data_IF_666363562142
#
_entry.id   IF_666363562142
#
_cell.length_a   1.000
_cell.length_b   1.000
_cell.length_c   1.000
_cell.angle_alpha   90.00
_cell.angle_beta   90.00
_cell.angle_gamma   90.00
#
_symmetry.space_group_name_H-M   'P 1'
#
loop_
_entity.id
_entity.type
_entity.pdbx_description
1 polymer ?
#
# COMPACT_ATOMS: atom_id res chain seq x y z
N UNK A 1 -23.39 19.82 -7.82
CA UNK A 1 -22.96 18.24 -7.27
C UNK A 1 -21.97 18.76 -6.16
N UNK A 2 -22.23 17.93 -5.61
CA UNK A 2 -21.05 18.26 -3.96
C UNK A 2 -19.79 18.14 -4.65
N UNK A 3 -18.20 18.15 -3.62
CA UNK A 3 -17.36 17.88 -3.96
C UNK A 3 -16.90 16.45 -3.69
N UNK A 4 -15.60 15.57 -4.28
CA UNK A 4 -15.92 14.15 -3.55
C UNK A 4 -13.57 14.55 -4.24
N UNK A 5 -13.27 13.85 -2.73
CA UNK A 5 -11.51 13.88 -2.14
C UNK A 5 -11.71 12.35 -2.47
N UNK A 6 -10.40 11.88 -2.93
CA UNK A 6 -9.94 10.41 -2.45
C UNK A 6 -8.67 10.59 -1.53
N UNK A 7 -8.49 10.31 -0.74
CA UNK A 7 -7.38 11.21 -0.16
C UNK A 7 -6.67 9.78 0.96
N UNK A 8 -4.96 9.93 0.45
CA UNK A 8 -4.01 9.10 1.19
C UNK A 8 -4.15 9.37 2.72
N UNK A 9 -4.38 8.51 3.95
CA UNK A 9 -4.28 8.83 5.40
C UNK A 9 -2.71 8.22 5.82
N UNK A 10 -1.68 7.98 4.72
CA UNK A 10 -0.90 7.59 5.73
C UNK A 10 -0.70 6.15 5.80
N UNK A 11 0.47 5.09 6.14
CA UNK A 11 0.55 3.87 6.00
C UNK A 11 0.30 2.94 7.72
N UNK A 12 -0.61 3.89 8.47
CA UNK A 12 -1.36 3.83 9.98
C UNK A 12 -1.34 4.37 10.96
N UNK A 13 -0.17 5.25 11.06
CA UNK A 13 -0.24 5.95 12.03
C UNK A 13 -0.91 7.81 11.87
N UNK A 14 -1.56 8.52 12.83
CA UNK A 14 -2.11 9.80 12.34
C UNK A 14 -1.06 10.82 12.57
N UNK A 15 0.19 10.29 13.12
CA UNK A 15 1.54 11.43 12.03
C UNK A 15 1.67 11.13 11.17
N UNK A 16 1.54 10.50 9.94
CA UNK A 16 1.65 10.56 9.04
C UNK A 16 0.73 11.17 7.89
N UNK A 17 -0.25 11.55 8.16
CA UNK A 17 -1.33 12.33 7.88
C UNK A 17 -1.11 13.81 7.56
N UNK A 18 -0.93 13.83 6.13
CA UNK A 18 -0.17 15.61 6.06
C UNK A 18 -1.39 16.83 6.26
N UNK A 19 -0.92 17.84 6.32
CA UNK A 19 -1.69 18.44 6.83
C UNK A 19 -3.30 19.07 6.35
N UNK A 20 -2.50 18.56 4.56
CA UNK A 20 -3.90 19.25 3.84
C UNK A 20 -4.78 18.00 4.08
N UNK A 21 -4.36 16.62 3.71
CA UNK A 21 -5.73 15.72 4.08
C UNK A 21 -6.69 15.83 5.45
N UNK A 22 -5.70 16.25 6.67
CA UNK A 22 -6.28 16.51 7.79
C UNK A 22 -7.44 17.66 7.74
N UNK A 23 -6.85 18.80 6.60
CA UNK A 23 -8.28 19.79 6.90
C UNK A 23 -9.32 19.40 6.07
N UNK A 24 -9.03 18.53 4.92
CA UNK A 24 -10.37 18.07 4.02
C UNK A 24 -11.28 16.67 4.75
N UNK A 25 -10.05 16.19 5.66
CA UNK A 25 -11.59 15.23 6.22
C UNK A 25 -12.10 15.94 7.33
N UNK A 26 -11.94 16.75 8.20
CA UNK A 26 -12.04 17.64 9.28
C UNK A 26 -12.97 18.26 8.50
N UNK A 27 -13.35 18.90 7.34
CA UNK A 27 -14.23 19.56 6.35
C UNK A 27 -15.12 18.49 5.83
N UNK A 28 -15.22 17.55 6.09
CA UNK A 28 -15.94 16.55 5.33
C UNK A 28 -17.53 16.30 5.65
N UNK A 29 -18.17 16.34 4.87
CA UNK A 29 -19.43 15.64 5.62
C UNK A 29 -19.98 14.25 5.62
N UNK A 30 -19.84 13.95 4.84
CA UNK A 30 -19.78 12.16 4.51
C UNK A 30 -18.27 11.51 4.63
N UNK A 31 -18.06 10.54 5.37
CA UNK A 31 -16.69 9.74 4.92
C UNK A 31 -17.28 8.18 4.47
N UNK A 32 -16.90 7.59 3.86
CA UNK A 32 -16.74 6.02 3.54
C UNK A 32 -15.37 5.63 2.85
N UNK A 33 -14.64 4.57 3.63
CA UNK A 33 -13.92 4.05 3.70
C UNK A 33 -13.92 2.66 4.17
N UNK A 34 -12.65 1.59 3.94
CA UNK A 34 -12.89 0.44 4.61
C UNK A 34 -11.71 0.39 6.13
N UNK A 35 -12.85 -0.48 6.77
CA UNK A 35 -12.96 -0.45 8.18
C UNK A 35 -11.52 0.14 8.82
N UNK A 36 -10.50 -0.84 8.43
CA UNK A 36 -8.87 -0.54 8.57
C UNK A 36 -8.45 1.11 8.50
N UNK A 37 -8.87 1.86 7.55
CA UNK A 37 -8.60 2.64 7.01
C UNK A 37 -9.31 4.11 7.88
N UNK A 38 -10.71 3.66 8.01
CA UNK A 38 -11.92 4.91 9.49
C UNK A 38 -11.29 4.58 10.47
N UNK A 39 -10.80 3.63 10.99
CA UNK A 39 -9.58 3.50 12.43
C UNK A 39 -8.70 4.28 12.57
N UNK A 40 -7.87 4.88 11.31
CA UNK A 40 -6.48 5.61 11.48
C UNK A 40 -7.45 6.85 11.80
N UNK A 41 -8.25 7.64 11.22
CA UNK A 41 -8.71 8.93 11.11
C UNK A 41 -9.72 9.14 12.26
N UNK A 42 -10.21 7.73 13.08
CA UNK A 42 -11.12 8.24 13.92
C UNK A 42 -11.79 8.77 14.62
N UNK A 43 -10.50 10.00 14.92
CA UNK A 43 -10.44 11.21 16.19
C UNK A 43 -10.77 12.73 15.19
N UNK A 44 -11.00 12.48 13.83
CA UNK A 44 -10.86 13.48 12.53
C UNK A 44 -12.41 13.10 12.19
N UNK A 45 -12.67 12.16 12.03
CA UNK A 45 -14.57 11.41 11.73
C UNK A 45 -15.35 11.74 12.88
N UNK A 46 -15.35 12.03 13.64
CA UNK A 46 -16.17 11.98 14.70
C UNK A 46 -17.43 13.23 14.84
N UNK A 47 -18.65 12.34 14.24
CA UNK A 47 -19.82 13.41 14.40
C UNK A 47 -19.88 13.68 13.16
N UNK A 48 -19.64 13.11 12.22
CA UNK A 48 -19.56 12.76 10.60
C UNK A 48 -20.54 11.73 10.41
N UNK A 49 -21.05 12.01 9.05
CA UNK A 49 -21.79 10.81 8.59
C UNK A 49 -20.52 9.45 8.07
N UNK A 50 -20.81 8.55 8.42
CA UNK A 50 -19.87 7.59 8.07
C UNK A 50 -20.43 6.07 7.65
N UNK A 51 -19.80 5.82 6.33
CA UNK A 51 -20.13 4.73 5.50
C UNK A 51 -18.80 4.07 5.68
N UNK A 52 -19.20 2.50 6.16
CA UNK A 52 -17.71 1.42 6.19
C UNK A 52 -18.41 0.60 4.86
N UNK A 53 -17.41 0.56 4.15
CA UNK A 53 -17.47 -0.74 3.07
C UNK A 53 -16.57 -1.56 2.89
N UNK A 54 -16.80 -2.73 1.95
CA UNK A 54 -16.15 -4.23 1.80
C UNK A 54 -15.84 -4.00 0.56
N UNK A 55 -15.49 -5.34 0.09
CA UNK A 55 -14.96 -5.23 -1.53
C UNK A 55 -16.34 -5.61 -2.36
N UNK A 56 -17.08 -6.18 -1.13
CA UNK A 56 -18.62 -6.89 -2.22
C UNK A 56 -19.49 -5.29 -2.25
N UNK A 57 -19.59 -4.74 -1.69
CA UNK A 57 -20.42 -3.56 -1.27
C UNK A 57 -20.03 -1.67 -1.61
N UNK A 58 -18.84 -1.63 -1.87
CA UNK A 58 -18.58 -0.66 -2.38
C UNK A 58 -18.95 0.24 -3.28
N UNK A 59 -19.02 -0.27 -4.36
CA UNK A 59 -19.90 0.55 -5.75
C UNK A 59 -21.60 0.90 -5.41
N UNK A 60 -22.17 -0.30 -4.42
CA UNK A 60 -23.73 0.21 -4.32
C UNK A 60 -23.43 1.05 -3.36
N UNK A 61 -22.70 1.75 -2.21
CA UNK A 61 -22.65 2.25 -1.19
C UNK A 61 -21.78 3.80 -1.89
N UNK A 62 -20.98 3.60 -3.18
CA UNK A 62 -21.11 5.31 -3.32
C UNK A 62 -22.14 5.41 -4.49
N UNK A 63 -23.02 4.14 -5.43
CA UNK A 63 -23.71 4.96 -6.23
C UNK A 63 -25.64 5.10 -5.04
N UNK A 64 -25.46 4.98 -4.14
CA UNK A 64 -26.05 5.23 -2.79
C UNK A 64 -25.71 6.80 -2.16
N UNK A 65 -24.44 6.61 -1.96
CA UNK A 65 -23.77 8.05 -1.09
C UNK A 65 -24.11 9.22 -2.72
N UNK A 66 -23.97 9.00 -4.09
CA UNK A 66 -23.99 9.88 -5.02
C UNK A 66 -25.42 10.52 -5.41
N UNK A 67 -26.98 9.69 -4.35
CA UNK A 67 -28.03 10.17 -4.82
C UNK A 67 -28.17 11.25 -3.58
N UNK A 68 -27.66 10.70 -2.45
CA UNK A 68 -27.78 11.57 -1.60
C UNK A 68 -26.84 12.78 -1.34
N UNK A 69 -25.79 12.75 -1.90
CA UNK A 69 -24.57 13.77 -1.72
C UNK A 69 -25.49 15.45 -2.32
N UNK A 70 -26.30 15.74 -1.58
CA UNK A 70 -26.58 17.39 -2.58
C UNK A 70 -26.09 18.54 -1.84
N UNK A 71 -25.10 18.83 -2.68
CA UNK A 71 -23.54 19.98 -2.60
C UNK A 71 -22.81 19.80 -1.31
N UNK A 72 -22.69 18.67 -0.36
CA UNK A 72 -21.73 18.63 0.75
C UNK A 72 -20.52 18.09 -0.30
N UNK A 73 -19.47 17.58 1.05
CA UNK A 73 -18.30 17.36 1.11
C UNK A 73 -18.00 15.64 1.25
N UNK A 74 -17.85 15.09 0.33
CA UNK A 74 -17.08 13.38 0.49
C UNK A 74 -15.83 12.70 0.10
N UNK A 75 -15.55 12.82 1.78
CA UNK A 75 -13.98 11.98 1.01
C UNK A 75 -13.87 10.44 1.81
N UNK A 76 -13.19 10.23 0.78
CA UNK A 76 -12.90 8.64 0.86
C UNK A 76 -11.42 8.22 1.16
N UNK A 77 -11.09 7.51 2.01
CA UNK A 77 -9.63 7.92 2.57
C UNK A 77 -9.16 6.40 2.36
N UNK A 78 -7.89 6.23 1.60
CA UNK A 78 -6.66 4.98 1.44
C UNK A 78 -6.36 5.14 2.54
N UNK A 79 -5.36 4.25 2.91
CA UNK A 79 -4.08 3.82 3.50
C UNK A 79 -3.31 4.34 2.65
N UNK A 80 -2.07 4.90 2.97
CA UNK A 80 -0.49 5.37 2.43
C UNK A 80 -1.23 6.40 1.17
N UNK A 81 -0.50 5.77 0.53
CA UNK A 81 -0.89 6.85 -0.86
C UNK A 81 -1.87 6.34 -1.86
N UNK A 82 -2.89 7.61 -2.60
CA UNK A 82 -3.75 7.09 -3.18
C UNK A 82 -3.18 6.38 -4.61
N UNK A 83 -2.20 6.97 -5.13
CA UNK A 83 -1.86 7.15 -6.06
C UNK A 83 -1.40 5.81 -6.52
N UNK A 84 -1.20 4.78 -5.14
CA UNK A 84 -0.22 3.60 -5.65
C UNK A 84 -1.56 2.70 -4.89
N UNK A 85 -1.52 1.68 -5.91
CA UNK A 85 -1.96 -0.04 -5.66
C UNK A 85 -3.78 0.21 -5.70
N UNK A 86 -4.39 1.96 -5.67
CA UNK A 86 -5.68 1.73 -5.44
C UNK A 86 -6.30 2.39 -6.70
N UNK A 87 -5.88 2.47 -8.28
CA UNK A 87 -6.03 2.57 -9.23
C UNK A 87 -7.58 2.29 -9.78
N UNK A 88 -7.95 1.03 -9.22
CA UNK A 88 -9.46 0.26 -9.79
C UNK A 88 -10.60 0.96 -8.84
N UNK A 89 -10.35 0.98 -8.19
CA UNK A 89 -11.40 1.95 -6.60
C UNK A 89 -11.19 3.27 -7.46
N UNK A 90 -9.80 4.08 -7.34
CA UNK A 90 -10.39 5.64 -8.13
C UNK A 90 -10.67 5.70 -9.10
N UNK A 91 -10.56 4.79 -10.10
CA UNK A 91 -11.02 4.85 -11.58
C UNK A 91 -12.74 4.36 -11.60
N UNK A 92 -13.07 3.69 -10.38
CA UNK A 92 -15.06 3.63 -10.28
C UNK A 92 -15.36 4.77 -9.51
N UNK A 93 -14.55 5.55 -8.58
CA UNK A 93 -14.63 6.56 -7.85
C UNK A 93 -15.28 7.80 -9.50
N UNK A 94 -14.32 8.01 -10.44
CA UNK A 94 -14.35 8.98 -11.33
C UNK A 94 -15.24 8.39 -11.77
N UNK A 95 -16.22 7.08 -12.25
CA UNK A 95 -16.83 6.94 -13.22
C UNK A 95 -18.34 7.58 -12.18
N UNK A 96 -18.43 6.96 -11.09
CA UNK A 96 -19.73 7.26 -10.33
C UNK A 96 -19.65 8.60 -10.25
N UNK A 97 -18.54 9.40 -10.35
CA UNK A 97 -18.68 10.57 -9.58
C UNK A 97 -18.49 11.65 -10.53
N UNK A 98 -17.97 11.41 -11.70
CA UNK A 98 -17.74 12.35 -12.65
C UNK A 98 -15.67 13.29 -12.30
N UNK A 99 -15.74 14.42 -11.12
CA UNK A 99 -14.98 14.97 -11.06
C UNK A 99 -14.67 14.40 -9.36
N UNK A 100 -13.24 13.25 -8.90
CA UNK A 100 -12.68 13.25 -7.92
C UNK A 100 -11.30 14.30 -7.77
N UNK A 101 -11.13 14.75 -6.83
CA UNK A 101 -9.83 16.06 -6.36
C UNK A 101 -9.07 14.39 -5.80
N UNK A 102 -7.82 14.32 -6.16
CA UNK A 102 -7.51 13.35 -5.38
C UNK A 102 -6.10 14.09 -4.86
N UNK A 103 -5.78 13.43 -3.28
CA UNK A 103 -4.72 14.22 -2.16
C UNK A 103 -3.53 12.87 -1.86
N UNK A 104 -2.66 12.71 -2.35
CA UNK A 104 -1.82 12.39 -2.06
C UNK A 104 -1.53 12.34 -0.34
N UNK A 105 -0.78 10.52 -0.24
CA UNK A 105 -0.63 10.85 1.38
C UNK A 105 0.95 10.25 1.03
N UNK A 106 0.94 10.07 2.09
CA UNK A 106 2.15 9.19 2.63
C UNK A 106 2.49 7.49 2.66
N UNK A 107 3.27 7.52 1.57
CA UNK A 107 3.12 5.89 1.13
C UNK A 107 3.97 4.97 1.83
N UNK A 108 3.68 3.62 2.18
CA UNK A 108 4.01 2.96 3.13
C UNK A 108 5.70 2.56 2.50
N UNK A 109 5.55 2.79 0.99
CA UNK A 109 6.69 2.55 0.26
C UNK A 109 7.92 3.27 0.44
N UNK A 110 7.53 4.84 0.99
CA UNK A 110 8.65 5.98 1.31
C UNK A 110 8.99 5.67 2.80
N UNK A 111 7.67 4.96 3.48
CA UNK A 111 8.35 4.56 4.97
C UNK A 111 9.45 3.69 4.94
N UNK A 112 9.06 2.37 4.66
CA UNK A 112 9.95 1.31 4.14
C UNK A 112 11.07 1.59 3.68
N UNK A 113 11.58 2.23 2.36
CA UNK A 113 12.59 2.96 2.13
C UNK A 113 13.14 3.66 2.88
N UNK A 114 12.83 4.81 3.93
CA UNK A 114 13.70 4.90 4.88
C UNK A 114 13.84 4.40 6.06
N UNK A 115 12.95 3.24 6.40
CA UNK A 115 13.49 2.24 7.45
C UNK A 115 14.75 1.60 6.90
N UNK A 116 14.61 0.93 5.69
CA UNK A 116 15.78 -0.10 5.09
C UNK A 116 16.60 1.29 4.98
N UNK A 117 16.94 2.29 5.03
CA UNK A 117 17.94 3.29 4.21
C UNK A 117 18.49 3.07 2.86
N UNK A 118 17.40 2.67 1.78
CA UNK A 118 17.77 2.77 0.18
C UNK A 118 17.28 3.34 0.04
N UNK A 119 17.81 4.25 -1.17
CA UNK A 119 17.08 5.58 -2.02
C UNK A 119 16.51 5.17 -2.85
N UNK A 120 14.88 5.77 -2.96
CA UNK A 120 14.38 5.46 -4.37
C UNK A 120 14.22 5.72 -5.39
N UNK A 121 15.29 6.38 -6.02
CA UNK A 121 15.69 6.91 -7.03
C UNK A 121 16.26 5.67 -7.76
N UNK A 122 16.54 4.85 -7.07
CA UNK A 122 17.51 3.52 -7.43
C UNK A 122 16.79 2.26 -6.86
N UNK A 123 15.64 2.25 -6.89
CA UNK A 123 15.06 0.91 -6.23
C UNK A 123 13.58 0.80 -7.36
N UNK A 124 13.35 -0.21 -6.99
CA UNK A 124 12.30 -0.51 -8.47
C UNK A 124 11.19 -0.98 -7.18
N UNK A 125 9.95 -0.62 -7.86
CA UNK A 125 8.51 -0.72 -6.42
C UNK A 125 7.93 -1.84 -7.46
N UNK A 126 7.40 -2.72 -6.72
CA UNK A 126 6.63 -3.93 -7.51
C UNK A 126 5.80 -4.38 -6.41
N UNK A 127 4.19 -3.80 -7.14
CA UNK A 127 2.89 -4.38 -6.51
C UNK A 127 2.60 -5.43 -6.97
N UNK A 128 2.09 -6.50 -5.99
CA UNK A 128 1.63 -7.48 -6.14
C UNK A 128 0.09 -7.57 -5.50
N UNK A 129 0.08 -6.80 -5.19
CA UNK A 129 -1.06 -6.28 -4.60
C UNK A 129 -2.61 -5.93 -5.80
N UNK A 130 -2.87 -6.51 -6.80
CA UNK A 130 -3.66 -6.67 -7.76
C UNK A 130 -4.74 -7.63 -7.89
N UNK A 131 -5.79 -7.55 -8.67
CA UNK A 131 -6.90 -8.29 -9.01
C UNK A 131 -6.49 -9.45 -9.80
N UNK A 132 -5.70 -8.85 -10.82
CA UNK A 132 -5.67 -9.52 -11.65
C UNK A 132 -4.19 -10.88 -11.89
N UNK A 133 -3.65 -11.09 -13.04
CA UNK A 133 -2.42 -12.23 -12.67
C UNK A 133 -1.54 -11.50 -12.61
N UNK A 134 0.00 -11.86 -12.10
CA UNK A 134 0.80 -11.41 -11.38
C UNK A 134 2.39 -11.93 -11.89
N UNK A 135 1.94 -12.67 -13.04
CA UNK A 135 3.14 -13.65 -14.03
C UNK A 135 4.01 -12.56 -14.16
N UNK A 136 3.80 -11.52 -15.35
CA UNK A 136 4.73 -10.13 -15.58
C UNK A 136 5.54 -9.79 -14.75
N UNK A 137 4.71 -9.03 -13.35
CA UNK A 137 5.49 -8.73 -12.38
C UNK A 137 6.09 -9.57 -11.72
N UNK A 138 6.41 -11.24 -11.45
CA UNK A 138 6.97 -11.88 -11.07
C UNK A 138 8.53 -11.71 -11.71
N UNK A 139 8.05 -11.68 -13.27
CA UNK A 139 9.14 -11.73 -13.98
C UNK A 139 10.23 -10.44 -14.15
N UNK A 140 9.54 -9.42 -13.81
CA UNK A 140 10.04 -7.75 -13.08
C UNK A 140 10.86 -8.01 -12.29
N UNK A 141 9.94 -8.45 -11.24
CA UNK A 141 10.99 -9.05 -9.58
C UNK A 141 12.03 -9.94 -9.91
N UNK A 142 12.56 -10.68 -10.75
CA UNK A 142 13.20 -11.33 -10.99
C UNK A 142 14.26 -10.46 -12.20
N UNK A 143 14.26 -10.00 -12.64
CA UNK A 143 14.41 -9.05 -13.51
C UNK A 143 15.46 -7.86 -12.68
N UNK A 144 14.80 -7.57 -11.77
CA UNK A 144 15.26 -6.40 -11.02
C UNK A 144 16.34 -6.99 -10.03
N UNK A 145 16.37 -8.69 -9.57
CA UNK A 145 17.02 -9.11 -8.72
C UNK A 145 18.17 -8.91 -9.36
N UNK A 146 18.24 -9.61 -10.69
CA UNK A 146 19.27 -9.76 -11.58
C UNK A 146 20.35 -8.25 -11.72
N UNK A 147 19.68 -7.26 -12.30
CA UNK A 147 19.92 -5.69 -12.38
C UNK A 147 20.46 -5.38 -11.06
N UNK A 148 20.28 -5.81 -9.90
CA UNK A 148 21.04 -4.90 -8.98
C UNK A 148 20.18 -3.83 -8.43
N UNK A 149 19.15 -3.91 -8.46
CA UNK A 149 18.31 -2.76 -7.84
C UNK A 149 17.56 -3.48 -6.57
N UNK A 150 17.49 -2.00 -5.69
CA UNK A 150 16.58 -2.36 -4.80
C UNK A 150 15.35 -2.75 -5.10
N UNK A 151 14.49 -2.98 -4.29
CA UNK A 151 13.48 -3.69 -4.90
C UNK A 151 12.08 -3.35 -3.59
N UNK A 152 11.12 -2.60 -3.46
CA UNK A 152 10.31 -2.32 -2.69
C UNK A 152 9.11 -3.24 -3.47
N UNK A 153 8.61 -4.59 -2.47
CA UNK A 153 7.41 -5.13 -2.62
C UNK A 153 6.01 -4.97 -2.46
N UNK A 154 5.43 -4.75 -2.55
CA UNK A 154 3.77 -4.85 -1.99
C UNK A 154 3.29 -6.24 -2.28
N UNK A 155 3.08 -6.91 -0.83
CA UNK A 155 2.84 -8.57 -1.12
C UNK A 155 1.10 -8.96 -1.80
N UNK A 156 0.99 -10.03 -2.26
CA UNK A 156 -0.40 -10.20 -2.14
C UNK A 156 -1.29 -10.92 -1.66
N UNK A 157 -1.96 -10.69 -0.36
CA UNK A 157 -2.16 -11.51 0.83
C UNK A 157 -3.77 -12.25 1.18
N UNK A 158 -4.15 -12.62 -0.19
CA UNK A 158 -5.10 -13.56 -0.64
C UNK A 158 -5.33 -14.78 0.07
N UNK A 159 -5.07 -15.41 1.22
CA UNK A 159 -4.70 -16.65 1.23
C UNK A 159 -6.09 -17.51 0.54
N UNK A 160 -7.33 -17.14 1.05
CA UNK A 160 -8.54 -18.31 0.38
C UNK A 160 -8.37 -18.65 -0.99
N UNK A 161 -7.22 -18.13 -1.73
CA UNK A 161 -6.89 -18.15 -3.52
C UNK A 161 -6.03 -18.55 -3.60
N UNK A 162 -4.92 -19.72 -3.53
CA UNK A 162 -3.72 -19.97 -3.53
C UNK A 162 -3.15 -19.55 -4.80
N UNK A 163 -4.07 -18.99 -5.87
CA UNK A 163 -3.58 -18.15 -7.08
C UNK A 163 -3.46 -16.97 -6.81
N UNK A 164 -3.89 -16.27 -5.95
CA UNK A 164 -4.05 -15.23 -5.40
C UNK A 164 -3.38 -14.56 -4.58
N UNK A 165 -2.46 -15.66 -3.89
CA UNK A 165 -1.76 -15.81 -2.44
C UNK A 165 -0.25 -15.50 -3.12
N UNK A 166 0.28 -14.68 -2.65
CA UNK A 166 2.30 -14.25 -2.95
C UNK A 166 2.69 -13.26 -1.79
N UNK A 167 3.29 -13.72 -0.42
CA UNK A 167 3.81 -12.64 0.73
C UNK A 167 5.14 -13.29 0.80
N UNK A 168 6.03 -13.14 1.57
CA UNK A 168 7.47 -13.04 1.75
C UNK A 168 7.97 -14.06 1.13
N UNK A 169 7.43 -14.80 2.09
CA UNK A 169 7.72 -17.03 1.99
C UNK A 169 7.55 -17.23 0.41
N UNK A 170 6.74 -16.98 -0.44
CA UNK A 170 6.26 -17.46 -1.40
C UNK A 170 7.42 -16.70 -2.64
N UNK A 171 8.08 -14.97 -1.93
CA UNK A 171 8.71 -14.55 -3.10
C UNK A 171 10.08 -15.39 -2.54
N UNK A 172 10.14 -15.95 -1.70
CA UNK A 172 11.93 -16.35 -1.40
C UNK A 172 11.72 -17.93 -1.89
N UNK A 173 10.47 -18.98 -1.62
CA UNK A 173 10.43 -20.16 -2.62
C UNK A 173 10.49 -19.62 -4.00
N UNK A 174 9.64 -18.62 -4.58
CA UNK A 174 10.16 -18.61 -5.86
C UNK A 174 11.55 -18.19 -6.40
N UNK A 175 11.84 -17.38 -5.97
CA UNK A 175 13.50 -16.72 -6.01
C UNK A 175 13.91 -17.71 -6.17
N UNK A 176 13.98 -18.83 -5.48
CA UNK A 176 14.91 -20.01 -5.15
C UNK A 176 14.74 -21.07 -6.30
N UNK A 177 13.56 -21.39 -6.59
CA UNK A 177 12.78 -21.98 -7.74
C UNK A 177 13.46 -21.74 -9.29
N UNK A 178 13.60 -20.28 -9.16
CA UNK A 178 14.44 -19.71 -10.73
C UNK A 178 15.60 -19.53 -10.43
N UNK A 179 16.24 -20.72 -9.33
CA UNK A 179 17.96 -20.19 -9.32
C UNK A 179 18.68 -19.37 -8.67
N UNK A 180 18.00 -18.49 -7.98
CA UNK A 180 18.73 -17.41 -7.15
C UNK A 180 19.06 -18.01 -5.72
N UNK A 181 20.59 -17.65 -5.27
CA UNK A 181 20.65 -17.98 -4.18
C UNK A 181 20.46 -16.46 -3.00
N UNK A 182 19.59 -17.49 -2.74
CA UNK A 182 18.47 -16.78 -1.30
C UNK A 182 18.89 -16.59 -0.41
N UNK A 183 20.10 -16.99 -0.01
CA UNK A 183 21.08 -17.22 1.10
C UNK A 183 21.69 -15.67 1.16
N UNK A 184 22.11 -15.31 0.05
CA UNK A 184 22.93 -14.02 -0.08
C UNK A 184 22.26 -12.66 -0.54
N UNK A 185 20.89 -12.38 -0.16
CA UNK A 185 19.98 -11.52 -0.68
C UNK A 185 19.65 -10.98 0.74
N UNK A 186 19.47 -10.21 0.93
CA UNK A 186 19.28 -9.22 1.99
C UNK A 186 17.59 -8.39 1.83
N UNK A 187 17.24 -8.85 3.12
CA UNK A 187 15.66 -8.40 3.22
C UNK A 187 15.12 -7.95 4.64
N UNK A 188 14.50 -6.62 4.04
CA UNK A 188 13.43 -6.79 5.62
C UNK A 188 12.10 -6.40 4.97
N UNK A 189 11.43 -7.37 6.39
CA UNK A 189 9.66 -7.52 5.83
C UNK A 189 9.31 -6.33 7.41
N UNK A 190 8.51 -5.18 6.79
CA UNK A 190 7.73 -4.79 7.29
C UNK A 190 6.61 -4.73 7.60
N UNK A 191 5.82 -4.95 8.88
CA UNK A 191 4.46 -5.40 9.36
C UNK A 191 3.90 -4.33 9.77
N UNK A 192 2.43 -3.50 9.91
CA UNK A 192 1.77 -2.76 10.14
C UNK A 192 2.66 -1.58 10.57
N UNK A 193 3.20 -0.82 9.42
CA UNK A 193 4.44 0.39 9.48
C UNK A 193 3.43 1.25 9.97
N UNK A 194 4.46 1.85 11.10
CA UNK A 194 3.86 3.24 12.23
C UNK A 194 3.09 3.22 13.10
N UNK A 195 2.43 2.00 12.92
CA UNK A 195 1.10 1.69 13.80
C UNK A 195 1.80 1.25 15.37
N UNK A 196 1.46 1.35 16.01
CA UNK A 196 1.55 0.69 18.06
C UNK A 196 1.44 -0.77 17.42
N UNK A 197 1.55 -1.78 16.87
CA UNK A 197 2.00 -3.12 16.03
C UNK A 197 3.15 -3.66 15.10
N UNK A 198 3.45 -2.64 15.15
CA UNK A 198 4.74 -2.10 13.67
C UNK A 198 5.76 -3.50 14.31
N UNK A 199 5.99 -4.47 13.42
CA UNK A 199 6.97 -5.97 13.71
C UNK A 199 7.98 -5.10 12.37
N UNK A 200 9.40 -5.65 12.45
CA UNK A 200 10.33 -5.86 11.79
C UNK A 200 11.18 -7.14 11.83
N UNK A 201 11.06 -7.90 9.98
CA UNK A 201 11.77 -8.88 10.12
C UNK A 201 13.46 -8.49 9.56
N UNK A 202 14.22 -8.54 9.94
CA UNK A 202 15.45 -8.17 8.59
C UNK A 202 16.40 -9.61 8.97
N UNK A 203 16.92 -9.99 7.51
CA UNK A 203 17.87 -11.40 7.15
C UNK A 203 18.17 -11.67 5.62
N UNK A 204 18.07 -12.33 5.41
CA UNK A 204 18.24 -13.25 4.26
C UNK A 204 16.90 -13.25 3.51
N UNK A 205 16.62 -13.79 1.81
CA UNK A 205 15.52 -13.90 1.56
C UNK A 205 15.45 -15.59 2.02
N UNK A 206 16.28 -16.41 2.11
CA UNK A 206 16.12 -17.61 2.29
C UNK A 206 15.30 -17.92 3.63
N UNK A 207 15.41 -17.05 5.04
CA UNK A 207 15.00 -17.38 6.06
C UNK A 207 13.93 -16.99 6.24
N UNK A 208 13.17 -16.27 5.21
CA UNK A 208 11.76 -15.82 5.07
C UNK A 208 10.90 -17.32 4.62
N UNK A 209 11.63 -18.31 4.39
CA UNK A 209 10.94 -19.88 4.06
C UNK A 209 9.97 -19.99 4.74
N UNK A 210 8.79 -20.39 4.94
CA UNK A 210 7.65 -20.77 6.26
C UNK A 210 7.33 -20.37 6.99
N UNK A 211 7.66 -18.56 6.88
CA UNK A 211 7.32 -17.60 8.02
C UNK A 211 6.30 -17.12 7.21
N UNK A 212 5.06 -16.70 8.58
CA UNK A 212 3.95 -15.90 7.98
C UNK A 212 4.36 -15.04 8.44
N UNK A 213 3.35 -13.69 7.50
CA UNK A 213 3.70 -12.31 7.43
C UNK A 213 2.07 -11.73 7.49
N UNK A 214 1.52 -10.71 8.12
CA UNK A 214 0.40 -10.38 7.74
C UNK A 214 0.41 -9.34 6.84
N UNK A 215 -0.84 -9.02 6.16
CA UNK A 215 -1.65 -8.73 5.31
C UNK A 215 -1.12 -6.94 5.04
N UNK A 216 -0.52 -6.59 5.89
CA UNK A 216 -0.32 -5.24 6.43
C UNK A 216 1.04 -5.18 6.11
N UNK A 217 1.86 -5.88 5.32
CA UNK A 217 3.20 -6.08 5.03
C UNK A 217 4.17 -5.34 4.02
N UNK A 218 5.04 -4.91 4.17
CA UNK A 218 5.75 -4.64 3.02
C UNK A 218 7.42 -5.08 2.61
N UNK A 219 7.66 -5.33 1.70
CA UNK A 219 8.79 -6.35 1.82
C UNK A 219 10.13 -5.02 1.11
N UNK A 220 11.13 -5.70 1.53
CA UNK A 220 12.41 -4.60 1.04
C UNK A 220 13.45 -5.60 0.82
N UNK A 221 14.01 -5.91 -1.13
CA UNK A 221 15.28 -6.54 -0.77
C UNK A 221 15.98 -5.62 -0.91
N UNK A 222 17.12 -5.42 -0.05
CA UNK A 222 18.36 -4.43 -0.68
C UNK A 222 19.19 -5.03 -1.17
N UNK A 223 19.80 -4.32 -2.08
CA UNK A 223 21.00 -4.55 -2.81
C UNK A 223 22.21 -4.30 -2.08
N UNK A 224 23.68 -4.85 -1.78
CA UNK A 224 24.70 -4.11 -1.41
C UNK A 224 25.17 -3.05 -1.79
N UNK A 225 25.37 -1.72 -1.28
CA UNK A 225 25.67 -0.77 -2.17
C UNK A 225 27.64 -1.05 -2.17
N UNK A 226 27.48 -1.02 -3.67
CA UNK A 226 29.06 -1.35 -4.20
C UNK A 226 29.72 0.23 -3.58
N UNK A 227 30.86 -0.33 -2.96
CA UNK A 227 31.64 1.01 -2.54
C UNK A 227 31.96 1.99 -3.48
N UNK A 228 31.29 2.14 -4.55
CA UNK A 228 31.98 3.34 -5.60
C UNK A 228 31.39 4.18 -5.83
N UNK A 229 30.63 4.77 -4.68
CA UNK A 229 29.92 6.01 -3.40
C UNK A 229 31.10 6.62 -3.30
N UNK A 230 31.95 6.44 -2.96
CA UNK A 230 32.91 7.50 -1.95
C UNK A 230 34.36 7.30 -2.48
N UNK A 231 33.94 7.86 -3.34
CA UNK A 231 35.49 9.23 -4.55
C UNK A 231 34.72 10.47 -4.66
N UNK A 232 35.05 11.28 -3.55
CA UNK A 232 34.80 12.91 -4.12
C UNK A 232 36.18 13.17 -3.03
#
# INVERSE_FOLDING_TARGET
MGKVFAVGVGPGSQNYITEIVRKVIVGADVVVGYKYTLDIISSLIQGKKIHVITMEDQEKTYQQIKKELEGGILVVPFTGDVNFSESEVVDRLIEIFGDVEIIPGISSIQVAASKAKIPLDKSKVITMHVTTSIEEKKLELQKAVVDGYNIILIPRPWPKDPKKHFMPSEVAFYLKKNGFDTSKIPVHVFESLTNGKEQTFTGSVQELEGKEFSDLSVMVISQTRSESYISF
#
